data_IF_488578709873
#
_entry.id   IF_488578709873
#
_cell.length_a   1.000
_cell.length_b   1.000
_cell.length_c   1.000
_cell.angle_alpha   90.00
_cell.angle_beta   90.00
_cell.angle_gamma   90.00
#
_symmetry.space_group_name_H-M   'P 1'
#
loop_
_entity.id
_entity.type
_entity.pdbx_description
1 polymer ?
#
# COMPACT_ATOMS: atom_id res chain seq x y z
N UNK A 1 5.65 -13.17 4.00
CA UNK A 1 4.16 -12.51 3.98
C UNK A 1 4.70 -11.40 4.23
N UNK A 2 3.89 -10.38 4.07
CA UNK A 2 4.37 -8.82 3.96
C UNK A 2 3.77 -8.07 5.09
N UNK A 3 2.45 -8.35 5.88
CA UNK A 3 1.94 -8.18 6.81
C UNK A 3 0.93 -8.89 7.42
N UNK A 4 0.70 -8.41 8.90
CA UNK A 4 -0.27 -9.18 9.76
C UNK A 4 -1.61 -8.95 9.64
N UNK A 5 -2.27 -10.03 8.42
CA UNK A 5 -3.55 -9.96 8.25
C UNK A 5 -4.47 -10.29 9.43
N UNK A 6 -4.41 -11.00 10.05
CA UNK A 6 -5.25 -11.55 11.28
C UNK A 6 -5.20 -10.59 12.31
N UNK A 7 -4.08 -9.83 13.06
CA UNK A 7 -3.72 -8.42 13.44
C UNK A 7 -5.19 -7.89 12.83
N UNK A 8 -4.63 -7.40 11.82
CA UNK A 8 -5.63 -6.08 10.62
C UNK A 8 -7.00 -6.32 10.91
N UNK A 9 -7.53 -8.05 10.45
CA UNK A 9 -8.60 -7.85 10.29
C UNK A 9 -9.39 -8.02 12.18
N UNK A 10 -8.62 -7.83 13.31
CA UNK A 10 -8.82 -7.64 14.29
C UNK A 10 -9.09 -6.80 15.00
N UNK A 11 -8.17 -5.52 14.46
CA UNK A 11 -8.35 -4.03 14.46
C UNK A 11 -9.42 -3.10 13.52
N UNK A 12 -9.66 -3.71 12.88
CA UNK A 12 -10.69 -3.50 11.89
C UNK A 12 -12.57 -4.25 12.36
N UNK A 13 -12.37 -5.13 12.90
CA UNK A 13 -13.62 -5.81 13.68
C UNK A 13 -13.64 -4.74 14.61
N UNK A 14 -13.00 -4.56 15.48
CA UNK A 14 -12.69 -3.72 16.90
C UNK A 14 -13.22 -2.18 16.72
N UNK A 15 -12.58 -2.18 15.88
CA UNK A 15 -13.21 -0.24 15.28
C UNK A 15 -14.22 -0.38 15.06
N UNK A 16 -14.87 -1.72 14.03
CA UNK A 16 -16.14 -1.49 13.64
C UNK A 16 -17.05 -1.92 14.49
N UNK A 17 -16.52 -2.47 15.59
CA UNK A 17 -17.62 -2.51 17.07
C UNK A 17 -17.94 -1.29 17.55
N UNK A 18 -17.34 -0.44 17.29
CA UNK A 18 -17.32 0.62 18.38
C UNK A 18 -15.97 0.40 19.84
N UNK A 19 -15.47 -0.21 19.40
CA UNK A 19 -14.26 -0.30 20.98
C UNK A 19 -13.52 0.91 20.89
N UNK A 20 -13.59 1.52 22.42
CA UNK A 20 -12.81 2.80 22.82
C UNK A 20 -10.99 2.17 22.93
N UNK A 21 -10.47 3.26 22.19
CA UNK A 21 -9.44 3.47 22.30
C UNK A 21 -8.25 1.62 21.48
N UNK A 22 -8.68 1.53 20.14
CA UNK A 22 -7.79 0.15 19.44
C UNK A 22 -7.21 0.54 18.93
N UNK A 23 -5.65 -0.02 19.07
CA UNK A 23 -4.13 -0.21 18.99
C UNK A 23 -3.55 -0.70 17.92
N UNK A 24 -2.92 0.12 17.16
CA UNK A 24 -2.11 -0.55 15.53
C UNK A 24 -0.66 -0.07 16.02
N UNK A 25 0.36 -0.63 15.24
CA UNK A 25 1.75 -0.74 15.45
C UNK A 25 2.06 0.42 14.49
N UNK A 26 3.50 1.22 14.82
CA UNK A 26 4.04 1.89 14.29
C UNK A 26 5.18 0.92 13.61
N UNK A 27 4.72 1.32 11.90
CA UNK A 27 5.70 0.98 11.38
C UNK A 27 6.73 2.49 10.54
N UNK A 28 7.99 2.34 10.49
CA UNK A 28 8.96 2.49 10.08
C UNK A 28 9.21 2.37 8.61
N UNK A 29 9.51 3.13 7.52
CA UNK A 29 10.23 3.14 6.16
C UNK A 29 11.51 3.31 6.32
N UNK A 30 11.90 4.06 7.34
CA UNK A 30 13.43 4.28 7.55
C UNK A 30 14.10 3.08 8.22
N UNK A 31 13.41 2.34 8.91
CA UNK A 31 13.81 1.41 9.57
C UNK A 31 13.30 -0.43 8.78
N UNK A 32 12.77 -0.26 8.37
CA UNK A 32 11.92 -0.96 7.64
C UNK A 32 11.26 -2.33 8.10
N UNK A 33 10.77 -2.03 9.11
CA UNK A 33 10.63 -2.66 10.47
C UNK A 33 9.52 -1.89 11.36
N UNK A 34 8.79 -2.40 11.93
CA UNK A 34 7.35 -2.34 13.26
C UNK A 34 8.69 -1.48 14.04
N UNK A 35 8.19 -0.35 14.84
CA UNK A 35 9.06 0.30 16.11
C UNK A 35 8.58 -0.49 17.14
N UNK A 36 9.42 -0.62 18.00
CA UNK A 36 9.00 -1.56 19.20
C UNK A 36 8.21 -1.07 20.54
N UNK A 37 7.75 -0.67 20.45
CA UNK A 37 6.97 -0.12 21.87
C UNK A 37 6.26 1.19 21.92
N UNK A 38 6.17 1.32 20.16
CA UNK A 38 5.03 2.26 19.66
C UNK A 38 4.18 2.31 19.05
N UNK A 39 3.00 3.01 19.30
CA UNK A 39 1.25 2.41 18.79
C UNK A 39 1.04 3.58 18.41
N UNK A 40 -0.41 3.57 17.67
CA UNK A 40 -1.32 4.70 17.37
C UNK A 40 -2.09 4.05 18.13
N UNK A 41 -3.18 4.91 18.65
CA UNK A 41 -4.41 4.73 19.65
C UNK A 41 -5.42 5.43 18.66
N UNK A 42 -6.21 4.55 18.18
CA UNK A 42 -7.57 5.13 17.07
C UNK A 42 -8.69 5.22 18.26
N UNK A 43 -9.39 6.37 18.68
CA UNK A 43 -10.76 6.17 19.53
C UNK A 43 -11.78 6.84 19.01
N UNK A 44 -12.94 5.44 18.41
CA UNK A 44 -13.97 6.07 18.26
C UNK A 44 -14.06 7.00 17.12
N UNK A 45 -13.43 6.49 15.71
CA UNK A 45 -12.94 7.79 14.90
C UNK A 45 -14.86 7.81 13.91
N UNK A 46 -14.87 8.97 13.46
CA UNK A 46 -15.95 8.94 12.13
C UNK A 46 -15.78 8.60 11.49
N UNK A 47 -14.84 8.37 10.72
CA UNK A 47 -14.06 8.35 9.62
C UNK A 47 -12.35 7.83 10.14
N UNK A 48 -12.67 6.19 9.23
CA UNK A 48 -11.24 5.64 9.30
C UNK A 48 -10.79 5.11 8.14
N UNK A 49 -9.66 5.68 7.37
CA UNK A 49 -8.94 5.82 6.26
C UNK A 49 -7.71 4.66 6.09
N UNK A 50 -7.98 3.52 5.76
CA UNK A 50 -6.88 2.85 5.77
C UNK A 50 -6.72 2.38 4.25
N UNK A 51 -5.17 2.99 4.24
CA UNK A 51 -4.40 2.87 2.77
C UNK A 51 -3.59 1.58 2.90
N UNK A 52 -3.34 0.67 1.37
CA UNK A 52 -2.43 0.03 1.02
C UNK A 52 -3.07 -0.79 -0.40
N UNK A 53 -2.28 -1.28 -1.01
CA UNK A 53 -2.24 -2.11 -2.15
C UNK A 53 -3.02 -3.25 -1.61
N UNK A 54 -2.82 -4.17 -0.82
CA UNK A 54 -3.41 -5.19 -0.40
C UNK A 54 -4.84 -4.60 0.27
N UNK A 55 -5.54 -4.17 0.47
CA UNK A 55 -6.98 -3.85 1.10
C UNK A 55 -7.85 -4.10 0.35
N UNK A 56 -7.67 -4.06 -0.51
CA UNK A 56 -8.88 -4.89 -1.49
C UNK A 56 -8.52 -6.20 -2.18
N UNK A 57 -7.70 -7.23 -1.92
CA UNK A 57 -7.18 -8.15 -2.39
C UNK A 57 -8.23 -9.48 -1.41
N UNK A 58 -8.63 -10.46 -2.40
CA UNK A 58 -9.44 -11.55 -1.72
C UNK A 58 -8.15 -12.46 -1.27
N UNK A 59 -8.26 -12.96 -0.09
CA UNK A 59 -7.30 -13.97 0.38
C UNK A 59 -7.23 -15.52 -0.15
N UNK A 60 -6.77 -16.60 -0.01
CA UNK A 60 -6.99 -17.64 -0.74
C UNK A 60 -8.25 -18.17 0.53
N UNK A 61 -9.13 -18.62 0.05
CA UNK A 61 -10.29 -19.25 0.61
C UNK A 61 -9.44 -20.52 1.79
N UNK A 62 -10.14 -20.84 2.84
CA UNK A 62 -9.67 -22.00 3.64
C UNK A 62 -9.80 -23.22 3.10
N UNK A 63 -9.25 -24.28 2.65
CA UNK A 63 -9.38 -25.86 2.27
C UNK A 63 -10.29 -26.29 3.01
N UNK A 64 -11.19 -25.69 4.54
CA UNK A 64 -11.80 -26.67 4.73
C UNK A 64 -13.18 -25.90 5.07
N UNK A 65 -13.33 -25.28 4.09
CA UNK A 65 -14.87 -24.62 3.69
C UNK A 65 -15.54 -23.33 4.76
N UNK A 66 -14.62 -22.97 5.85
CA UNK A 66 -14.65 -21.94 6.51
C UNK A 66 -14.73 -20.75 5.75
N UNK A 67 -15.68 -19.63 6.00
CA UNK A 67 -16.09 -18.29 5.40
C UNK A 67 -14.65 -17.64 6.62
N UNK A 68 -13.93 -16.39 6.05
CA UNK A 68 -12.62 -15.84 6.61
C UNK A 68 -13.40 -14.26 6.04
N UNK A 69 -13.45 -13.44 6.44
CA UNK A 69 -13.53 -11.98 6.47
C UNK A 69 -12.49 -11.52 5.27
N UNK A 70 -12.81 -10.74 4.23
CA UNK A 70 -12.13 -10.16 3.45
C UNK A 70 -11.70 -8.79 4.10
N UNK A 71 -10.40 -7.98 4.22
CA UNK A 71 -9.96 -6.50 4.62
C UNK A 71 -11.06 -5.64 4.29
N UNK A 72 -11.67 -5.66 2.74
CA UNK A 72 -12.64 -5.46 2.12
C UNK A 72 -14.10 -5.36 2.82
N UNK A 73 -14.20 -6.47 3.68
CA UNK A 73 -15.87 -6.72 3.82
C UNK A 73 -16.14 -5.49 5.04
N UNK A 74 -15.07 -4.82 5.50
CA UNK A 74 -15.19 -3.62 6.62
C UNK A 74 -15.25 -2.44 6.11
N UNK A 75 -15.19 -2.26 5.31
CA UNK A 75 -14.99 -0.94 4.46
C UNK A 75 -16.48 -1.06 3.65
N UNK A 76 -16.72 0.44 4.24
CA UNK A 76 -18.53 0.88 3.88
C UNK A 76 -18.07 1.49 2.37
N UNK A 77 -16.88 2.19 2.04
CA UNK A 77 -16.57 2.61 0.64
C UNK A 77 -14.89 2.46 0.05
N UNK A 78 -14.86 1.94 -1.01
CA UNK A 78 -13.46 2.19 -1.52
C UNK A 78 -12.71 2.57 -2.58
N UNK A 79 -12.01 3.32 -2.54
CA UNK A 79 -11.34 3.77 -3.67
C UNK A 79 -10.28 3.41 -4.11
N UNK A 80 -9.78 3.16 -5.38
CA UNK A 80 -8.76 2.54 -6.27
C UNK A 80 -8.35 3.76 -6.75
N UNK A 81 -7.21 3.73 -6.71
CA UNK A 81 -6.27 5.02 -7.88
C UNK A 81 -5.74 3.80 -8.71
N UNK A 82 -5.66 4.53 -10.03
CA UNK A 82 -5.56 4.11 -11.02
C UNK A 82 -4.41 5.15 -11.90
N UNK A 83 -3.86 4.23 -12.69
CA UNK A 83 -2.95 4.98 -13.50
C UNK A 83 -2.02 4.18 -14.61
N UNK A 84 -1.68 4.67 -16.26
CA UNK A 84 -1.47 3.97 -16.80
C UNK A 84 0.15 3.18 -15.78
N UNK A 85 0.62 1.80 -16.53
CA UNK A 85 1.87 0.97 -16.31
C UNK A 85 3.14 2.40 -16.62
N UNK A 86 3.58 2.52 -17.59
CA UNK A 86 4.73 3.41 -18.30
C UNK A 86 4.37 4.62 -17.17
N UNK A 87 3.18 5.39 -16.59
CA UNK A 87 3.20 6.21 -15.77
C UNK A 87 4.22 5.56 -14.16
N UNK A 88 3.10 5.03 -13.83
CA UNK A 88 3.81 4.22 -12.46
C UNK A 88 5.14 3.99 -12.30
N UNK A 89 5.58 3.22 -13.28
CA UNK A 89 6.88 2.97 -13.85
C UNK A 89 8.23 4.35 -13.46
N UNK A 90 7.81 5.15 -14.39
CA UNK A 90 8.00 6.97 -14.03
C UNK A 90 8.23 7.57 -12.57
N UNK A 91 6.90 7.57 -12.22
CA UNK A 91 6.84 8.01 -10.54
C UNK A 91 7.41 7.17 -9.60
N UNK A 92 7.56 5.60 -10.01
CA UNK A 92 8.65 4.74 -9.06
C UNK A 92 10.11 5.44 -9.29
N UNK A 93 10.39 5.49 -10.80
CA UNK A 93 11.78 5.51 -11.16
C UNK A 93 12.14 7.07 -10.18
N UNK A 94 11.66 8.12 -10.60
CA UNK A 94 11.84 9.32 -10.00
C UNK A 94 11.86 9.65 -8.44
N UNK A 95 11.00 8.66 -8.38
CA UNK A 95 10.99 9.09 -6.67
C UNK A 95 12.19 7.81 -6.28
N UNK A 96 12.70 7.07 -6.30
CA UNK A 96 13.47 6.46 -6.23
C UNK A 96 15.09 7.49 -6.14
N UNK A 97 14.84 8.06 -7.37
CA UNK A 97 15.86 9.15 -7.41
C UNK A 97 16.28 9.92 -6.82
N UNK A 98 14.67 10.83 -6.29
CA UNK A 98 14.67 11.93 -5.11
C UNK A 98 15.10 11.08 -3.68
N UNK A 99 14.92 10.00 -3.47
CA UNK A 99 15.12 9.48 -2.14
C UNK A 99 16.50 8.91 -2.11
N UNK A 100 17.06 8.60 -2.81
CA UNK A 100 18.71 8.50 -3.34
C UNK A 100 19.35 9.69 -2.96
N UNK A 101 18.92 11.02 -3.67
CA UNK A 101 19.85 12.20 -3.25
C UNK A 101 19.60 12.60 -1.42
N UNK A 102 18.38 12.07 -0.70
CA UNK A 102 17.66 12.62 0.08
C UNK A 102 18.09 11.59 0.98
N UNK A 103 17.36 10.56 1.81
CA UNK A 103 16.70 9.77 2.78
C UNK A 103 17.76 8.61 2.70
N UNK A 104 18.20 8.45 2.02
CA UNK A 104 19.05 7.24 1.52
C UNK A 104 20.64 7.41 2.17
N UNK A 105 20.43 9.04 2.06
CA UNK A 105 22.11 9.58 2.60
C UNK A 105 22.31 8.99 4.29
N UNK A 106 21.17 9.12 5.13
CA UNK A 106 21.79 8.78 6.43
C UNK A 106 21.80 6.92 6.27
N UNK A 107 22.85 7.14 7.37
CA UNK A 107 23.44 5.80 7.61
C UNK A 107 22.60 5.10 8.49
N UNK A 108 21.31 5.09 9.01
CA UNK A 108 20.88 4.38 9.76
C UNK A 108 20.01 3.91 8.65
N UNK A 109 19.36 4.52 7.70
CA UNK A 109 18.47 3.83 6.39
C UNK A 109 19.09 2.75 5.90
N UNK A 110 18.09 1.58 5.87
CA UNK A 110 18.14 0.15 5.01
C UNK A 110 18.20 0.53 3.92
N UNK A 111 18.14 1.74 3.61
CA UNK A 111 18.15 2.25 1.71
C UNK A 111 19.26 2.42 1.87
N UNK A 112 20.30 2.53 2.36
CA UNK A 112 21.52 3.50 2.67
C UNK A 112 22.67 3.28 1.23
N UNK A 113 22.44 1.79 1.28
CA UNK A 113 23.33 1.07 -0.12
C UNK A 113 23.30 1.64 -1.34
N UNK A 114 22.42 2.47 -1.51
CA UNK A 114 21.86 3.02 -2.76
C UNK A 114 22.36 4.68 -2.35
N UNK A 115 22.97 5.12 -1.35
CA UNK A 115 23.35 6.62 -1.71
C UNK A 115 24.67 6.79 -2.70
N UNK A 116 25.13 6.02 -2.74
CA UNK A 116 26.37 5.95 -3.27
C UNK A 116 26.33 5.71 -5.06
N UNK A 117 25.36 5.27 -5.81
CA UNK A 117 25.09 4.92 -7.25
C UNK A 117 24.89 6.18 -7.56
N UNK A 118 25.32 6.32 -8.79
CA UNK A 118 25.20 7.58 -10.25
C UNK A 118 23.85 7.43 -10.57
N UNK A 119 23.33 8.40 -11.06
CA UNK A 119 22.36 8.53 -11.71
C UNK A 119 21.89 7.19 -12.74
N UNK A 120 23.08 6.84 -13.40
CA UNK A 120 22.35 5.87 -14.66
C UNK A 120 22.40 4.49 -14.13
N UNK A 121 23.24 4.07 -12.52
CA UNK A 121 23.28 3.08 -12.34
C UNK A 121 22.15 3.14 -10.88
N UNK A 122 21.70 4.30 -10.38
CA UNK A 122 20.37 4.43 -9.78
C UNK A 122 19.50 4.02 -10.33
N UNK A 123 19.15 4.68 -11.97
CA UNK A 123 17.82 4.85 -13.14
C UNK A 123 17.88 3.06 -13.13
N UNK A 124 19.21 2.07 -13.52
CA UNK A 124 18.99 0.86 -13.92
C UNK A 124 18.83 0.34 -12.95
N UNK A 125 18.80 0.40 -11.55
CA UNK A 125 18.68 -0.84 -10.47
C UNK A 125 17.25 -0.50 -10.22
N UNK A 126 16.76 0.81 -10.06
CA UNK A 126 15.19 1.43 -9.72
C UNK A 126 14.20 0.52 -11.14
N UNK A 127 14.63 0.76 -12.33
CA UNK A 127 14.09 0.29 -12.98
C UNK A 127 13.91 -1.91 -13.20
N UNK A 128 14.85 -2.30 -13.01
CA UNK A 128 15.13 -3.70 -12.57
C UNK A 128 13.99 -4.17 -11.49
N UNK A 129 14.12 -3.13 -10.55
CA UNK A 129 13.20 -3.55 -9.18
C UNK A 129 12.06 -3.74 -9.66
N UNK A 130 11.59 -1.96 -10.46
CA UNK A 130 10.17 -2.14 -11.23
C UNK A 130 9.69 -3.51 -11.32
N UNK A 131 10.30 -4.03 -12.33
CA UNK A 131 9.99 -4.96 -13.36
C UNK A 131 10.33 -6.48 -12.71
N UNK A 132 11.11 -6.39 -11.82
CA UNK A 132 11.22 -7.79 -11.15
C UNK A 132 10.20 -7.91 -10.33
N UNK A 133 9.75 -6.61 -9.17
CA UNK A 133 8.77 -6.70 -8.12
C UNK A 133 7.73 -5.86 -7.94
N UNK A 134 7.35 -4.74 -8.32
CA UNK A 134 6.50 -4.02 -8.50
C UNK A 134 5.36 -4.38 -9.80
N UNK A 135 6.14 -4.91 -10.72
CA UNK A 135 5.30 -4.51 -11.96
C UNK A 135 4.39 -5.85 -11.58
N UNK A 136 5.12 -6.81 -11.38
CA UNK A 136 4.48 -8.82 -10.98
C UNK A 136 3.33 -8.17 -9.75
N UNK A 137 4.03 -7.62 -8.49
CA UNK A 137 2.63 -7.41 -8.11
C UNK A 137 1.50 -6.32 -8.47
N UNK A 138 1.70 -5.46 -9.02
CA UNK A 138 0.94 -4.73 -9.96
C UNK A 138 -0.66 -5.81 -10.47
N UNK A 139 0.13 -6.11 -11.94
CA UNK A 139 -0.72 -7.25 -12.52
C UNK A 139 -1.07 -8.51 -11.74
N UNK A 140 -0.23 -8.76 -10.64
CA UNK A 140 -1.04 -10.51 -10.07
C UNK A 140 -1.88 -9.97 -9.03
N UNK A 141 -1.58 -9.26 -8.08
CA UNK A 141 -1.95 -8.47 -6.70
C UNK A 141 -3.19 -7.50 -6.81
N UNK A 142 -2.63 -6.46 -7.58
CA UNK A 142 -3.37 -5.07 -7.70
C UNK A 142 -4.45 -4.99 -8.74
N UNK A 143 -4.35 -5.18 -9.51
CA UNK A 143 -5.10 -4.93 -10.98
C UNK A 143 -6.10 -5.58 -10.69
N UNK A 144 -6.31 -6.81 -10.41
CA UNK A 144 -7.34 -7.71 -10.35
C UNK A 144 -8.06 -7.35 -9.08
N UNK A 145 -7.89 -6.61 -8.77
CA UNK A 145 -8.82 -5.89 -7.33
C UNK A 145 -9.66 -4.58 -7.77
N UNK A 146 -9.35 -4.07 -8.93
CA UNK A 146 -9.51 -2.82 -9.15
C UNK A 146 -11.34 -2.93 -9.55
N UNK A 147 -12.05 -3.93 -10.27
CA UNK A 147 -13.30 -4.34 -10.21
C UNK A 147 -14.13 -4.36 -9.15
N UNK A 148 -13.28 -4.40 -7.96
CA UNK A 148 -13.74 -4.66 -6.32
C UNK A 148 -13.88 -3.25 -5.91
N UNK A 149 -13.45 -2.26 -6.34
CA UNK A 149 -13.41 -0.63 -6.00
C UNK A 149 -14.48 -0.01 -6.16
N UNK A 150 -15.31 0.73 -4.98
CA UNK A 150 -16.25 1.27 -5.42
C UNK A 150 -16.31 2.60 -5.98
N UNK A 151 -15.06 3.13 -5.98
CA UNK A 151 -14.63 4.52 -6.75
C UNK A 151 -13.86 3.93 -7.58
N UNK A 152 -13.33 4.58 -9.02
CA UNK A 152 -11.78 4.43 -9.44
C UNK A 152 -11.64 5.77 -9.85
N UNK A 153 -10.17 5.94 -9.27
CA UNK A 153 -9.64 7.90 -10.02
C UNK A 153 -8.56 7.77 -10.74
N UNK A 154 -8.90 7.69 -12.05
CA UNK A 154 -7.09 7.71 -13.36
C UNK A 154 -6.91 9.01 -13.17
N UNK A 155 -5.45 8.83 -12.75
CA UNK A 155 -4.62 9.94 -12.84
C UNK A 155 -3.81 9.74 -13.87
N UNK A 156 -3.19 10.99 -14.25
CA UNK A 156 -2.33 11.29 -15.49
C UNK A 156 -1.23 11.46 -15.12
N UNK A 157 0.29 11.31 -15.51
CA UNK A 157 1.72 11.84 -15.66
C UNK A 157 1.89 13.08 -14.39
N UNK A 158 0.98 13.74 -14.32
CA UNK A 158 0.85 14.82 -13.84
C UNK A 158 0.09 15.22 -12.53
N UNK A 159 -0.20 14.07 -12.21
CA UNK A 159 -0.80 13.47 -11.15
C UNK A 159 -2.50 13.88 -11.02
N UNK A 160 -2.98 14.36 -11.36
CA UNK A 160 -4.46 15.07 -11.56
C UNK A 160 -4.83 14.26 -12.01
N UNK A 161 -6.17 13.75 -11.44
CA UNK A 161 -7.47 13.04 -11.92
C UNK A 161 -8.01 13.51 -13.55
N UNK A 162 -7.87 12.42 -13.82
CA UNK A 162 -8.42 12.68 -15.34
C UNK A 162 -9.75 11.99 -15.65
N UNK A 163 -10.45 10.84 -14.49
CA UNK A 163 -11.47 10.22 -14.79
C UNK A 163 -11.62 9.97 -13.50
N UNK A 164 -12.80 10.28 -12.98
CA UNK A 164 -13.75 9.27 -12.33
C UNK A 164 -14.69 8.48 -12.25
N UNK A 165 -14.65 7.08 -11.64
CA UNK A 165 -15.87 6.19 -12.47
C UNK A 165 -16.42 5.48 -10.73
N UNK A 166 -17.68 5.62 -10.25
CA UNK A 166 -18.47 4.98 -9.75
C UNK A 166 -18.88 3.92 -10.31
N UNK A 167 -18.87 2.62 -9.29
CA UNK A 167 -19.36 1.48 -9.50
C UNK A 167 -20.83 1.75 -9.62
N UNK A 168 -21.88 1.15 -10.52
CA UNK A 168 -23.30 0.95 -10.15
C UNK A 168 -23.45 -0.64 -9.49
N UNK A 169 -24.23 -0.36 -8.60
CA UNK A 169 -24.73 -0.92 -7.65
C UNK A 169 -25.67 -1.87 -8.38
#
# INVERSE_FOLDING_TARGET
>A
ESFDLARLLNFLGDVKSGREKVVAPVYSHFHYDIIPGQQIVVDRPDILIVEGLNVLQTGRLPKDGKAIPFVSDFFDFSVYIDAEEPVLREWYVRRFLALRDTAFHDPKSYFHRYAVLSDEEATATATAIWERTNLANLEDNILPTRPRATLILKKRADHLVETVALRRL
#
